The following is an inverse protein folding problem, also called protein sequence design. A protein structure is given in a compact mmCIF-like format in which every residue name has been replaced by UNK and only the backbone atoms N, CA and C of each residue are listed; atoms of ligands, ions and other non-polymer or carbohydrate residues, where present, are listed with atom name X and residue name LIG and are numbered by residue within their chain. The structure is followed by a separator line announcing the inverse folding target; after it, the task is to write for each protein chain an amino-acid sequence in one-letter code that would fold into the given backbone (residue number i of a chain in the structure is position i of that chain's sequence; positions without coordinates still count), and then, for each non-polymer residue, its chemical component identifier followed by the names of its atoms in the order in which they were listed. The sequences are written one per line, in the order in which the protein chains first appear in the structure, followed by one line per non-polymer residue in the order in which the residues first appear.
data_IF_281101282238
#
_entry.id   IF_281101282238
#
_cell.length_a   1.000
_cell.length_b   1.000
_cell.length_c   1.000
_cell.angle_alpha   90.00
_cell.angle_beta   90.00
_cell.angle_gamma   90.00
#
_symmetry.space_group_name_H-M   'P 1'
#
loop_
_entity.id
_entity.type
_entity.pdbx_description
1 polymer ?
#
# COMPACT_ATOMS: atom_id res chain seq x y z
N UNK A 1 36.47 27.29 -15.04
CA UNK A 1 35.50 27.02 -13.75
C UNK A 1 34.12 26.08 -14.73
N UNK A 2 34.44 25.05 -13.95
CA UNK A 2 33.29 23.77 -14.75
C UNK A 2 32.18 23.74 -13.48
N UNK A 3 31.10 24.51 -14.01
CA UNK A 3 30.22 24.48 -13.30
C UNK A 3 28.96 23.23 -13.92
N UNK A 4 29.07 22.09 -12.60
CA UNK A 4 28.39 21.43 -12.73
C UNK A 4 27.13 21.72 -11.86
N UNK A 5 25.16 21.58 -13.02
CA UNK A 5 24.24 21.78 -12.48
C UNK A 5 23.83 20.63 -13.13
N UNK A 6 23.39 19.40 -12.04
CA UNK A 6 22.82 18.58 -11.81
C UNK A 6 21.60 18.80 -12.63
N UNK A 7 21.23 18.50 -13.96
CA UNK A 7 19.80 18.31 -14.49
C UNK A 7 18.81 17.24 -13.75
N UNK A 8 18.08 17.61 -12.19
CA UNK A 8 17.53 16.35 -11.93
C UNK A 8 16.53 16.00 -13.29
N UNK A 9 15.57 15.32 -12.96
CA UNK A 9 14.62 14.61 -13.75
C UNK A 9 13.42 15.26 -12.57
N UNK A 10 12.46 15.96 -12.96
CA UNK A 10 10.95 16.30 -12.81
C UNK A 10 10.42 14.84 -13.29
N UNK A 11 9.94 14.01 -12.72
CA UNK A 11 8.93 12.87 -12.68
C UNK A 11 7.51 13.88 -12.56
N UNK A 12 7.60 14.18 -13.81
CA UNK A 12 5.97 14.71 -14.20
C UNK A 12 4.95 13.52 -14.29
N UNK A 13 4.11 13.26 -12.99
CA UNK A 13 3.31 12.08 -12.85
C UNK A 13 2.26 12.15 -14.05
N UNK A 14 2.39 11.68 -14.89
CA UNK A 14 0.82 12.06 -15.57
C UNK A 14 -0.05 10.91 -15.26
N UNK A 15 -1.20 11.46 -14.84
CA UNK A 15 -2.34 10.18 -14.26
C UNK A 15 -3.36 9.74 -15.34
N UNK A 16 -2.77 9.35 -16.27
CA UNK A 16 -3.62 8.75 -17.54
C UNK A 16 -4.55 7.59 -16.40
N UNK A 17 -5.67 8.29 -16.65
CA UNK A 17 -7.10 7.08 -15.87
C UNK A 17 -7.20 6.22 -16.74
N UNK A 18 -6.91 5.02 -17.07
CA UNK A 18 -7.30 3.46 -17.46
C UNK A 18 -7.02 2.46 -16.66
N UNK A 19 -8.12 2.02 -15.98
CA UNK A 19 -8.80 0.21 -15.95
C UNK A 19 -7.52 -0.65 -15.22
N UNK A 20 -7.02 -1.10 -14.80
CA UNK A 20 -5.85 -1.51 -14.09
C UNK A 20 -5.83 -2.55 -12.62
N UNK A 21 -6.95 -2.83 -12.21
CA UNK A 21 -7.46 -3.67 -11.07
C UNK A 21 -5.67 -4.60 -10.74
N UNK A 22 -5.56 -5.26 -11.58
CA UNK A 22 -4.56 -6.07 -11.69
C UNK A 22 -2.47 -5.78 -11.61
N UNK A 23 -2.95 -4.94 -12.35
CA UNK A 23 -1.05 -4.30 -12.20
C UNK A 23 -0.61 -3.64 -11.06
N UNK A 24 -1.87 -2.85 -10.61
CA UNK A 24 -1.57 -2.23 -9.21
C UNK A 24 -0.85 -3.23 -8.06
N UNK A 25 -1.49 -4.47 -8.04
CA UNK A 25 -1.24 -5.40 -6.88
C UNK A 25 0.29 -6.48 -7.26
N UNK A 26 0.16 -6.32 -8.13
CA UNK A 26 1.84 -7.09 -8.51
C UNK A 26 2.54 -6.08 -7.69
N UNK A 27 2.65 -4.88 -8.45
CA UNK A 27 3.56 -3.92 -8.21
C UNK A 27 3.63 -3.35 -6.82
N UNK A 28 2.21 -3.23 -5.50
CA UNK A 28 2.26 -3.20 -4.72
C UNK A 28 3.22 -4.81 -3.85
N UNK A 29 3.33 -5.53 -4.31
CA UNK A 29 3.95 -6.92 -3.70
C UNK A 29 5.56 -6.78 -3.94
N UNK A 30 5.59 -6.43 -5.10
CA UNK A 30 7.04 -5.85 -5.30
C UNK A 30 7.60 -4.42 -4.15
N UNK A 31 6.60 -4.17 -3.88
CA UNK A 31 7.00 -2.73 -3.13
C UNK A 31 7.01 -2.94 -1.73
N UNK A 32 6.49 -3.96 -1.04
CA UNK A 32 6.48 -4.77 0.59
C UNK A 32 7.99 -4.27 0.82
N UNK A 33 7.99 -3.80 2.29
CA UNK A 33 9.10 -3.77 3.45
C UNK A 33 9.09 -5.46 3.63
N UNK A 34 10.76 -5.18 3.98
CA UNK A 34 10.65 -7.20 4.43
C UNK A 34 9.84 -7.59 5.59
N UNK A 35 9.29 -6.68 6.90
CA UNK A 35 8.65 -6.81 7.57
C UNK A 35 7.62 -7.39 7.08
N UNK A 36 6.46 -6.50 5.82
CA UNK A 36 4.97 -6.89 5.93
C UNK A 36 5.35 -8.27 5.15
N UNK A 37 6.47 -8.97 4.04
CA UNK A 37 7.17 -9.88 3.90
C UNK A 37 7.00 -10.96 4.22
N UNK A 38 7.35 -10.68 5.90
CA UNK A 38 7.72 -11.80 6.48
C UNK A 38 6.64 -11.45 7.59
N UNK A 39 5.47 -10.90 7.85
CA UNK A 39 4.45 -11.02 7.74
C UNK A 39 3.18 -11.77 6.98
N UNK A 40 3.06 -11.49 5.61
CA UNK A 40 2.72 -12.45 4.83
C UNK A 40 3.30 -13.99 4.60
N UNK A 41 4.31 -14.49 4.92
CA UNK A 41 4.81 -15.43 5.02
C UNK A 41 4.93 -15.93 6.07
N UNK A 42 4.17 -15.51 7.54
CA UNK A 42 3.35 -16.11 8.82
C UNK A 42 1.97 -16.63 8.55
N UNK A 43 1.44 -15.72 7.65
CA UNK A 43 0.23 -16.09 7.82
C UNK A 43 -0.32 -17.31 6.91
N UNK A 44 -0.73 -18.09 7.90
CA UNK A 44 -1.64 -19.32 7.47
C UNK A 44 -2.95 -19.15 6.62
N UNK A 45 -3.27 -19.89 5.67
CA UNK A 45 -4.15 -19.38 5.23
C UNK A 45 -5.47 -19.42 5.79
N UNK A 46 -5.55 -20.00 7.01
CA UNK A 46 -6.28 -20.16 8.53
C UNK A 46 -6.44 -18.72 8.93
N UNK A 47 -5.79 -18.07 8.98
CA UNK A 47 -6.01 -16.97 9.73
C UNK A 47 -5.46 -15.52 8.72
N UNK A 48 -5.42 -15.88 8.04
CA UNK A 48 -5.96 -14.74 6.50
C UNK A 48 -7.13 -14.00 6.57
N UNK A 49 -8.28 -14.74 6.54
CA UNK A 49 -9.31 -13.96 6.67
C UNK A 49 -9.24 -13.10 8.09
N UNK A 50 -9.09 -13.65 9.18
CA UNK A 50 -9.06 -12.57 10.14
C UNK A 50 -8.16 -11.47 10.23
N UNK A 51 -7.03 -11.85 10.02
CA UNK A 51 -6.35 -10.42 9.62
C UNK A 51 -6.69 -9.73 8.30
N UNK A 52 -7.23 -10.10 7.31
CA UNK A 52 -7.88 -8.96 6.29
C UNK A 52 -8.93 -8.35 7.02
N UNK A 53 -9.66 -9.21 7.85
CA UNK A 53 -10.69 -7.97 9.06
C UNK A 53 -10.17 -6.98 9.67
N UNK A 54 -9.03 -7.33 10.38
CA UNK A 54 -8.39 -6.65 10.70
C UNK A 54 -7.95 -5.52 10.40
N UNK A 55 -6.95 -5.70 9.26
CA UNK A 55 -6.90 -4.49 8.69
C UNK A 55 -7.74 -3.39 7.61
N UNK A 56 -9.10 -3.85 7.44
CA UNK A 56 -10.20 -3.51 6.80
C UNK A 56 -10.49 -2.57 8.07
N UNK A 57 -10.30 -3.37 9.14
CA UNK A 57 -11.04 -2.53 10.46
C UNK A 57 -10.60 -1.26 11.29
N UNK A 58 -8.98 -1.45 10.80
CA UNK A 58 -7.85 -0.47 11.38
C UNK A 58 -8.35 0.57 10.39
N UNK A 59 -7.97 0.32 9.09
CA UNK A 59 -8.02 1.56 8.24
C UNK A 59 -9.22 1.97 7.85
N UNK A 60 -10.76 1.79 8.54
CA UNK A 60 -12.33 2.43 8.34
C UNK A 60 -11.91 2.99 9.89
N UNK A 61 -11.36 2.62 11.26
CA UNK A 61 -11.15 3.66 12.50
C UNK A 61 -10.59 4.85 11.99
N UNK A 62 -9.08 4.86 11.08
CA UNK A 62 -8.37 6.08 10.94
C UNK A 62 -9.28 6.95 10.13
N UNK A 63 -10.03 6.45 9.03
CA UNK A 63 -10.74 7.26 8.14
C UNK A 63 -11.71 7.91 8.77
N UNK A 64 -12.81 7.17 9.98
CA UNK A 64 -13.95 7.54 9.93
C UNK A 64 -14.25 7.96 11.41
N UNK A 65 -13.57 7.16 12.02
CA UNK A 65 -13.42 7.56 13.60
C UNK A 65 -12.04 8.41 13.94
N UNK A 66 -11.17 8.73 13.49
CA UNK A 66 -9.98 10.08 13.91
C UNK A 66 -10.84 11.17 13.68
N UNK A 67 -10.75 12.16 15.04
CA UNK A 67 -11.12 13.37 15.09
C UNK A 67 -10.21 14.57 14.42
N UNK A 68 -8.65 14.01 13.94
CA UNK A 68 -7.87 14.83 13.46
C UNK A 68 -8.08 14.67 11.79
N UNK A 69 -7.56 15.73 10.60
CA UNK A 69 -7.49 15.43 9.04
C UNK A 69 -5.94 14.46 8.81
N UNK A 70 -6.39 13.79 8.27
CA UNK A 70 -5.57 13.10 7.33
C UNK A 70 -4.79 13.72 6.44
N UNK A 71 -3.38 13.53 6.92
CA UNK A 71 -2.16 14.29 6.24
C UNK A 71 -1.70 13.09 5.26
N UNK A 72 -0.54 13.49 4.47
CA UNK A 72 -0.17 12.95 3.30
C UNK A 72 0.45 11.61 3.65
N UNK A 73 1.51 11.68 4.46
CA UNK A 73 2.14 10.32 5.54
C UNK A 73 1.13 9.55 5.60
N UNK A 74 -0.04 9.77 6.32
CA UNK A 74 -1.62 8.96 6.96
C UNK A 74 -1.88 8.38 5.68
N UNK A 75 -2.12 8.70 4.36
CA UNK A 75 -2.65 9.06 3.34
C UNK A 75 -1.54 7.72 2.36
N UNK A 76 -0.24 7.98 2.53
CA UNK A 76 0.21 6.76 2.10
C UNK A 76 0.22 5.70 2.95
N UNK A 77 0.37 5.23 4.05
CA UNK A 77 -0.11 4.72 5.11
C UNK A 77 -1.54 3.70 5.11
N UNK A 78 -2.81 4.23 5.09
CA UNK A 78 -4.01 3.84 4.48
C UNK A 78 -4.05 3.20 3.10
N UNK A 79 -3.13 3.66 2.45
CA UNK A 79 -2.99 3.09 0.60
C UNK A 79 -1.84 1.79 1.18
N UNK A 80 -0.82 1.67 1.98
CA UNK A 80 -0.58 0.36 2.02
C UNK A 80 -0.94 -0.42 3.08
N UNK A 81 -2.23 -0.38 3.86
CA UNK A 81 -3.02 -0.81 4.66
C UNK A 81 -4.05 -1.55 3.35
N UNK A 82 -4.50 -1.14 3.00
CA UNK A 82 -5.23 -1.40 1.48
C UNK A 82 -4.45 -2.01 0.90
N UNK A 83 -3.15 -1.94 0.69
CA UNK A 83 -2.49 -2.80 -1.04
C UNK A 83 -2.16 -4.30 0.07
N UNK A 84 -1.50 -4.18 1.34
CA UNK A 84 -1.58 -5.65 2.21
C UNK A 84 -2.67 -6.54 2.77
N UNK A 85 -4.36 -5.55 2.54
CA UNK A 85 -4.95 -7.29 2.99
C UNK A 85 -5.42 -7.25 1.49
N UNK A 86 -4.95 -7.24 0.33
CA UNK A 86 -5.50 -6.99 -0.88
C UNK A 86 -4.47 -8.28 -1.20
N UNK A 87 -3.23 -8.54 -1.40
CA UNK A 87 -2.45 -9.25 -1.10
C UNK A 87 -2.86 -10.75 -0.35
N UNK A 88 -3.15 -10.63 0.77
CA UNK A 88 -3.99 -11.57 1.67
C UNK A 88 -5.08 -12.09 1.26
N UNK A 89 -6.00 -11.57 0.46
CA UNK A 89 -7.09 -11.81 0.13
C UNK A 89 -6.66 -12.75 -1.03
N UNK A 90 -5.93 -12.54 -1.96
CA UNK A 90 -5.37 -13.37 -2.84
C UNK A 90 -4.51 -14.79 -2.67
N UNK A 91 -4.16 -14.65 -1.62
CA UNK A 91 -3.33 -15.99 -0.71
C UNK A 91 -4.28 -17.13 -0.12
N UNK A 92 -5.53 -16.70 -0.20
CA UNK A 92 -6.96 -17.30 0.14
C UNK A 92 -7.71 -18.27 -0.93
N UNK A 93 -6.83 -17.84 -2.21
CA UNK A 93 -7.17 -18.58 -3.26
C UNK A 93 -8.70 -17.87 -3.99
#
# INVERSE_FOLDING_TARGET
MLNEKSDKPCLHYSVDIASEDTRDVSRISQLLTPAQVELLNFCNPVDAPDLVKALKLVHNMALYHSDGLIDDPEKVALYWVKGLWECLEEIRG
#
